data_IF_335518048190
#
_entry.id   IF_335518048190
#
_cell.length_a   1.000
_cell.length_b   1.000
_cell.length_c   1.000
_cell.angle_alpha   90.00
_cell.angle_beta   90.00
_cell.angle_gamma   90.00
#
_symmetry.space_group_name_H-M   'P 1'
#
loop_
_entity.id
_entity.type
_entity.pdbx_description
1 polymer ?
#
# COMPACT_ATOMS: atom_id res chain seq x y z
N UNK A 1 -16.43 -11.51 16.46
CA UNK A 1 -17.14 -10.44 16.72
C UNK A 1 -17.16 -9.62 15.08
N UNK A 2 -18.94 -9.14 15.13
CA UNK A 2 -18.87 -8.59 13.58
C UNK A 2 -18.71 -6.86 14.02
N UNK A 3 -18.52 -6.42 13.73
CA UNK A 3 -18.13 -4.51 13.52
C UNK A 3 -19.83 -3.77 12.88
N UNK A 4 -20.72 -4.70 13.32
CA UNK A 4 -22.01 -4.80 12.86
C UNK A 4 -23.04 -6.06 12.96
N UNK A 5 -24.34 -5.63 12.81
CA UNK A 5 -25.58 -6.69 12.37
C UNK A 5 -25.12 -7.59 11.41
N UNK A 6 -24.61 -7.01 9.80
CA UNK A 6 -23.84 -7.39 9.35
C UNK A 6 -23.25 -8.02 9.10
N UNK A 7 -22.70 -9.53 9.38
CA UNK A 7 -21.73 -9.90 8.30
C UNK A 7 -20.75 -9.42 7.24
N UNK A 8 -21.63 -9.17 6.41
CA UNK A 8 -21.50 -8.41 5.28
C UNK A 8 -20.57 -7.39 4.79
N UNK A 9 -21.18 -6.41 6.03
CA UNK A 9 -20.28 -5.20 6.68
C UNK A 9 -19.13 -5.05 6.36
N UNK A 10 -18.51 -3.71 5.26
CA UNK A 10 -16.84 -4.01 4.90
C UNK A 10 -15.94 -3.44 6.32
N UNK A 11 -14.93 -3.73 5.94
CA UNK A 11 -14.18 -3.96 6.97
C UNK A 11 -12.84 -3.19 6.41
N UNK A 12 -11.77 -2.75 7.47
CA UNK A 12 -10.41 -2.70 6.44
C UNK A 12 -9.35 -3.60 7.54
N UNK A 13 -8.59 -3.89 6.84
CA UNK A 13 -7.18 -4.76 6.55
C UNK A 13 -6.06 -4.16 6.82
N UNK A 14 -5.40 -3.06 7.25
CA UNK A 14 -4.75 -2.43 7.05
C UNK A 14 -3.19 -3.18 7.17
N UNK A 15 -2.18 -2.91 6.74
CA UNK A 15 -0.63 -2.88 6.53
C UNK A 15 0.09 -1.78 6.17
N UNK A 16 0.85 -1.14 7.18
CA UNK A 16 1.84 0.17 7.36
C UNK A 16 3.11 -0.47 7.13
N UNK A 17 3.91 0.20 6.16
CA UNK A 17 5.02 0.12 5.67
C UNK A 17 5.99 1.30 6.61
N UNK A 18 6.83 1.21 7.17
CA UNK A 18 7.88 2.21 8.12
C UNK A 18 8.89 2.19 8.00
N UNK A 19 9.36 3.32 7.25
CA UNK A 19 11.18 3.48 6.52
C UNK A 19 11.69 4.14 8.33
N UNK A 20 12.33 3.10 8.81
CA UNK A 20 13.05 3.81 10.48
C UNK A 20 14.26 3.97 10.28
N UNK A 21 15.04 5.27 10.04
CA UNK A 21 16.39 5.62 9.91
C UNK A 21 17.13 5.68 11.25
N UNK A 22 16.55 4.97 12.47
CA UNK A 22 17.55 4.93 13.48
C UNK A 22 16.45 4.15 14.78
N UNK A 23 17.16 3.52 15.71
CA UNK A 23 16.86 2.80 16.65
C UNK A 23 15.09 3.52 17.34
N UNK A 24 15.45 4.94 17.99
CA UNK A 24 14.70 5.82 18.47
C UNK A 24 13.31 6.58 17.56
N UNK A 25 13.79 6.11 16.07
CA UNK A 25 12.53 6.59 15.28
C UNK A 25 11.27 5.19 15.18
N UNK A 26 12.66 4.11 15.08
CA UNK A 26 11.61 2.86 15.29
C UNK A 26 11.02 2.94 16.34
N UNK A 27 10.74 2.95 17.77
CA UNK A 27 10.95 2.84 19.11
C UNK A 27 9.14 4.13 18.61
N UNK A 28 9.42 5.34 18.37
CA UNK A 28 8.67 6.05 18.40
C UNK A 28 7.63 5.61 17.79
N UNK A 29 7.38 5.22 16.57
CA UNK A 29 6.88 4.46 15.50
C UNK A 29 6.13 3.29 16.31
N UNK A 30 6.97 2.46 16.93
CA UNK A 30 6.35 1.11 17.19
C UNK A 30 5.20 1.23 18.23
N UNK A 31 5.77 2.49 19.31
CA UNK A 31 4.49 3.29 20.10
C UNK A 31 3.01 3.29 19.71
N UNK A 32 2.81 4.10 18.19
CA UNK A 32 1.51 4.08 17.43
C UNK A 32 0.95 2.91 16.82
N UNK A 33 1.20 2.04 16.76
CA UNK A 33 1.20 0.86 16.19
C UNK A 33 0.68 -0.23 17.38
N UNK A 34 1.07 -0.03 18.40
CA UNK A 34 0.68 -1.19 19.95
C UNK A 34 -0.68 -1.34 19.83
N UNK A 35 -0.93 -2.79 20.51
CA UNK A 35 -2.51 -3.10 19.72
C UNK A 35 -3.46 -2.67 21.07
N UNK A 36 -3.09 -1.98 22.46
CA UNK A 36 -3.65 -1.29 23.08
C UNK A 36 -4.21 0.30 22.36
N UNK A 37 -3.49 0.63 21.65
CA UNK A 37 -3.63 1.87 21.53
C UNK A 37 -4.43 2.13 19.68
N UNK A 38 -4.24 1.11 18.71
CA UNK A 38 -5.12 1.22 17.86
C UNK A 38 -5.92 2.28 17.50
N UNK A 39 -5.91 2.60 16.07
CA UNK A 39 -7.21 3.51 15.51
C UNK A 39 -8.48 2.24 15.51
N UNK A 40 -9.68 2.47 15.62
CA UNK A 40 -11.01 1.55 15.45
C UNK A 40 -11.38 1.80 14.08
N UNK A 41 -11.49 3.02 13.69
CA UNK A 41 -11.38 3.07 12.40
C UNK A 41 -10.51 3.88 11.48
N UNK A 42 -10.71 3.54 9.86
CA UNK A 42 -10.08 4.34 8.76
C UNK A 42 -11.42 5.50 8.22
N UNK A 43 -10.37 6.14 8.35
CA UNK A 43 -11.21 6.91 7.30
C UNK A 43 -10.18 7.80 5.84
N UNK A 44 -11.26 7.10 4.58
CA UNK A 44 -10.83 7.63 2.87
C UNK A 44 -11.07 8.82 2.13
N UNK A 45 -10.59 10.14 2.60
CA UNK A 45 -11.73 10.98 2.05
C UNK A 45 -11.69 10.83 0.23
N UNK A 46 -13.09 11.65 -0.21
CA UNK A 46 -12.98 11.53 -1.48
C UNK A 46 -11.96 12.00 -2.74
N UNK A 47 -11.28 12.70 -2.30
CA UNK A 47 -10.30 13.03 -3.26
C UNK A 47 -8.99 12.11 -3.52
N UNK A 48 -8.60 11.41 -2.10
CA UNK A 48 -7.68 10.83 -1.94
C UNK A 48 -7.98 9.23 -2.79
N UNK A 49 -9.39 8.71 -2.94
CA UNK A 49 -10.07 7.30 -3.50
C UNK A 49 -10.12 7.83 -4.68
N UNK A 50 -10.06 8.94 -5.18
CA UNK A 50 -10.00 9.38 -6.49
C UNK A 50 -8.23 9.72 -7.19
N UNK A 51 -7.78 10.25 -6.40
CA UNK A 51 -6.60 10.45 -6.80
C UNK A 51 -5.40 9.26 -7.18
N UNK A 52 -4.58 9.26 -8.37
CA UNK A 52 -3.85 8.29 -9.08
C UNK A 52 -3.32 7.03 -7.90
N UNK A 53 -2.96 6.09 -7.91
CA UNK A 53 -2.40 5.03 -7.45
C UNK A 53 -1.18 4.94 -7.36
N UNK A 54 -0.28 5.50 -8.55
CA UNK A 54 1.19 5.96 -8.58
C UNK A 54 1.55 7.49 -9.36
N UNK A 55 2.53 8.03 -9.33
CA UNK A 55 2.50 9.49 -10.03
C UNK A 55 2.45 9.22 -11.63
N UNK A 56 3.14 8.00 -12.16
CA UNK A 56 3.03 7.58 -13.29
C UNK A 56 1.71 7.17 -14.18
N UNK A 57 0.67 7.08 -13.70
CA UNK A 57 -0.53 6.33 -13.78
C UNK A 57 -2.00 7.89 -13.77
N UNK A 58 -3.03 7.08 -14.44
CA UNK A 58 -4.15 7.49 -13.74
C UNK A 58 -4.90 6.91 -12.83
N UNK A 59 -4.89 5.60 -12.87
CA UNK A 59 -5.48 4.55 -12.16
C UNK A 59 -5.87 5.15 -10.65
N UNK A 60 -7.38 5.47 -10.42
CA UNK A 60 -7.53 6.11 -9.24
C UNK A 60 -7.47 5.05 -8.08
N UNK A 61 -7.22 5.36 -6.94
CA UNK A 61 -7.22 4.24 -5.85
C UNK A 61 -8.34 3.50 -5.25
N UNK A 62 -9.91 4.55 -5.81
CA UNK A 62 -11.02 3.18 -5.52
C UNK A 62 -11.51 1.60 -6.54
N UNK A 63 -10.52 2.29 -7.67
CA UNK A 63 -10.38 1.04 -8.53
C UNK A 63 -9.79 -0.38 -8.52
N UNK A 64 -9.01 -0.20 -7.55
CA UNK A 64 -8.11 -1.00 -6.58
C UNK A 64 -8.68 -1.94 -5.28
N UNK A 65 -9.39 -1.24 -5.70
CA UNK A 65 -10.45 -1.84 -3.67
C UNK A 65 -11.87 -2.03 -3.99
N UNK A 66 -11.92 -3.98 -4.21
CA UNK A 66 -12.97 -4.45 -4.48
C UNK A 66 -14.74 -4.29 -3.92
N UNK A 67 -14.45 -3.52 -2.89
CA UNK A 67 -15.80 -3.12 -2.23
C UNK A 67 -16.49 -1.77 -2.98
N UNK A 68 -15.96 -1.37 -3.75
CA UNK A 68 -16.93 -0.58 -4.64
C UNK A 68 -16.61 -1.15 -6.04
N UNK A 69 -18.43 -0.53 -6.46
CA UNK A 69 -19.08 -1.04 -7.40
C UNK A 69 -19.09 0.05 -8.22
N UNK A 70 -18.94 1.12 -8.11
CA UNK A 70 -19.48 2.45 -9.01
C UNK A 70 -18.26 3.27 -8.08
N UNK A 71 -17.77 4.74 -8.77
CA UNK A 71 -17.10 5.74 -7.99
C UNK A 71 -17.17 6.63 -6.82
N UNK A 72 -16.78 6.47 -5.66
CA UNK A 72 -17.26 6.87 -4.76
C UNK A 72 -17.88 8.61 -4.57
N UNK A 73 -19.15 8.77 -4.29
CA UNK A 73 -19.16 10.22 -4.26
C UNK A 73 -19.01 10.94 -2.51
N UNK A 74 -18.81 10.45 -1.92
CA UNK A 74 -18.27 10.94 -1.06
C UNK A 74 -16.82 9.96 -0.32
N UNK A 75 -16.75 10.61 1.13
CA UNK A 75 -15.64 10.03 2.03
C UNK A 75 -15.76 8.30 2.50
N UNK A 76 -15.36 7.62 2.63
CA UNK A 76 -15.38 6.04 3.19
C UNK A 76 -14.69 6.52 5.02
N UNK A 77 -15.87 5.80 5.71
CA UNK A 77 -15.57 5.52 6.67
C UNK A 77 -15.63 3.85 6.77
N UNK A 78 -14.42 3.17 7.37
CA UNK A 78 -14.53 1.74 7.31
C UNK A 78 -13.78 1.58 9.14
N UNK A 79 -14.36 0.22 10.11
CA UNK A 79 -13.63 -0.16 11.08
C UNK A 79 -12.74 -0.57 10.49
N UNK A 80 -11.84 -0.49 11.40
CA UNK A 80 -10.17 -1.48 11.01
C UNK A 80 -10.48 -2.87 12.22
N UNK A 81 -10.28 -3.73 10.96
CA UNK A 81 -10.16 -5.37 12.02
C UNK A 81 -8.93 -5.71 12.13
N UNK A 82 -7.90 -5.56 11.80
CA UNK A 82 -6.78 -6.09 11.77
C UNK A 82 -5.33 -4.77 11.32
N UNK A 83 -4.29 -4.14 12.16
CA UNK A 83 -3.56 -3.55 11.74
C UNK A 83 -2.25 -3.91 11.93
N UNK A 84 -1.04 -4.65 10.77
CA UNK A 84 0.05 -4.84 10.52
C UNK A 84 0.86 -4.09 10.53
N UNK A 85 2.03 -4.15 10.77
CA UNK A 85 3.14 -3.44 10.42
C UNK A 85 4.23 -3.86 10.35
N UNK A 86 5.39 -3.28 8.67
CA UNK A 86 6.74 -3.63 7.99
C UNK A 86 7.48 -2.74 8.61
N UNK A 87 8.62 -2.57 9.47
CA UNK A 87 9.40 -1.92 9.56
C UNK A 87 10.48 -2.10 8.82
N UNK A 88 10.82 -1.41 7.67
CA UNK A 88 12.06 -0.87 7.18
C UNK A 88 13.09 -0.34 7.96
N UNK A 89 14.27 -1.15 8.63
CA UNK A 89 15.46 -0.87 8.98
C UNK A 89 16.96 -0.76 8.46
N UNK A 90 17.31 0.38 8.39
CA UNK A 90 19.00 0.68 8.27
C UNK A 90 19.64 -1.15 8.73
N UNK A 91 20.62 -1.25 7.63
CA UNK A 91 21.38 -2.58 8.32
C UNK A 91 21.89 -3.01 9.34
N UNK A 92 22.52 -2.12 10.31
CA UNK A 92 23.00 -1.71 10.89
C UNK A 92 22.36 -2.08 12.20
N UNK A 93 21.19 -1.05 12.19
CA UNK A 93 19.91 -1.51 13.04
C UNK A 93 19.10 -2.45 13.15
N UNK A 94 18.68 -3.14 11.79
CA UNK A 94 18.36 -4.56 11.40
C UNK A 94 19.12 -5.84 12.06
N UNK A 95 20.37 -6.16 11.94
CA UNK A 95 20.91 -7.32 12.43
C UNK A 95 20.85 -6.77 13.99
N UNK A 96 21.47 -5.99 14.75
CA UNK A 96 21.01 -5.95 16.61
C UNK A 96 19.86 -6.12 16.69
N UNK A 97 18.69 -5.92 16.10
CA UNK A 97 17.21 -6.24 16.37
C UNK A 97 17.29 -7.17 16.13
N UNK A 98 17.28 -8.00 14.94
CA UNK A 98 17.18 -9.51 14.91
C UNK A 98 17.80 -10.33 15.75
N UNK A 99 18.68 -9.97 16.32
CA UNK A 99 19.70 -10.75 17.10
C UNK A 99 19.17 -10.49 18.08
N UNK A 100 18.66 -9.67 19.27
CA UNK A 100 18.49 -9.54 20.44
C UNK A 100 16.90 -9.03 20.76
N UNK A 101 16.03 -8.76 19.84
CA UNK A 101 14.66 -8.58 19.87
C UNK A 101 14.12 -9.21 19.59
N UNK A 102 12.84 -9.58 19.51
CA UNK A 102 11.08 -10.37 19.52
C UNK A 102 10.30 -9.79 19.27
N UNK A 103 9.62 -9.74 17.74
CA UNK A 103 8.89 -8.79 16.92
C UNK A 103 7.59 -9.29 17.76
N UNK A 104 6.35 -8.42 18.12
CA UNK A 104 4.99 -8.79 18.14
C UNK A 104 4.86 -9.31 16.87
N UNK A 105 3.16 -10.21 17.46
CA UNK A 105 2.39 -10.99 16.37
C UNK A 105 2.06 -10.44 14.68
N UNK A 106 1.63 -8.91 14.99
CA UNK A 106 1.52 -7.81 13.97
C UNK A 106 2.71 -6.89 13.60
N UNK A 107 4.08 -7.30 14.05
CA UNK A 107 5.18 -6.27 13.62
C UNK A 107 5.99 -7.32 12.77
N UNK A 108 6.68 -6.83 11.60
CA UNK A 108 7.35 -7.54 10.08
C UNK A 108 8.33 -6.52 10.54
N UNK A 109 9.79 -6.95 10.02
CA UNK A 109 11.15 -6.41 9.85
C UNK A 109 11.79 -6.90 8.30
N UNK A 110 12.29 -5.66 7.89
CA UNK A 110 12.86 -6.36 6.73
C UNK A 110 14.20 -4.96 6.54
N UNK A 111 15.44 -5.39 5.87
CA UNK A 111 16.50 -4.40 5.57
C UNK A 111 15.70 -3.23 4.57
N UNK A 112 15.98 -2.01 4.79
CA UNK A 112 15.57 -0.89 4.54
C UNK A 112 16.27 -1.06 2.79
N UNK A 113 17.12 -1.55 2.86
CA UNK A 113 18.15 -1.45 1.20
C UNK A 113 16.98 -2.89 0.58
N UNK A 114 16.65 -4.08 1.04
CA UNK A 114 15.28 -4.33 0.32
C UNK A 114 14.22 -4.37 0.17
N UNK A 115 13.48 -3.18 0.71
CA UNK A 115 12.50 -2.08 0.59
C UNK A 115 12.45 -1.56 -0.38
N UNK A 116 13.47 -0.44 -0.67
CA UNK A 116 14.03 -0.30 -1.45
C UNK A 116 14.50 -0.61 -2.71
N UNK A 117 14.67 -1.79 -3.07
CA UNK A 117 14.88 -2.35 -4.04
C UNK A 117 14.48 -2.39 -5.50
N UNK A 118 15.30 -2.01 -6.73
CA UNK A 118 13.98 -1.62 -7.64
C UNK A 118 13.69 -3.31 -7.78
N UNK A 119 12.43 -3.57 -8.51
CA UNK A 119 11.21 -4.79 -8.63
C UNK A 119 11.86 -5.35 -7.37
N UNK A 120 11.86 -5.24 -6.14
CA UNK A 120 11.52 -5.53 -4.79
C UNK A 120 10.58 -6.25 -4.64
N UNK A 121 9.30 -6.40 -4.79
CA UNK A 121 7.85 -7.24 -5.54
C UNK A 121 8.62 -8.39 -6.19
N UNK A 122 9.44 -8.75 -6.82
CA UNK A 122 10.18 -9.95 -7.48
C UNK A 122 10.77 -10.65 -6.53
N UNK A 123 11.29 -10.48 -5.43
CA UNK A 123 12.19 -11.09 -4.69
C UNK A 123 11.24 -12.13 -3.99
N UNK A 124 11.54 -13.38 -4.00
CA UNK A 124 11.14 -14.45 -3.46
C UNK A 124 11.05 -14.33 -1.83
N UNK A 125 12.08 -14.09 -1.34
CA UNK A 125 12.30 -13.35 0.39
C UNK A 125 10.70 -12.46 0.69
N UNK A 126 11.12 -11.65 0.05
CA UNK A 126 10.30 -10.45 0.27
C UNK A 126 8.86 -10.86 0.05
N UNK A 127 8.21 -11.73 -0.96
CA UNK A 127 6.80 -12.22 -1.46
C UNK A 127 6.52 -13.11 -0.42
N UNK A 128 7.58 -13.86 0.14
CA UNK A 128 6.90 -14.56 1.22
C UNK A 128 7.14 -13.53 2.35
N UNK A 129 7.90 -12.96 2.96
CA UNK A 129 7.33 -11.89 4.11
C UNK A 129 6.23 -11.18 3.56
N UNK A 130 5.58 -10.63 2.76
CA UNK A 130 4.42 -10.20 1.90
C UNK A 130 3.28 -11.16 2.24
N UNK A 131 3.56 -12.26 1.88
CA UNK A 131 2.81 -13.57 2.15
C UNK A 131 2.03 -13.43 3.71
N UNK A 132 3.14 -13.83 4.60
CA UNK A 132 3.02 -13.29 6.25
C UNK A 132 1.99 -12.24 6.61
N UNK A 133 2.85 -10.98 5.73
CA UNK A 133 1.65 -9.75 6.43
C UNK A 133 0.38 -10.15 6.12
N UNK A 134 -0.56 -11.11 5.20
CA UNK A 134 -1.55 -10.97 5.04
C UNK A 134 -2.75 -11.73 5.92
N UNK A 135 -3.53 -10.90 6.41
CA UNK A 135 -4.88 -11.62 7.05
C UNK A 135 -4.64 -13.20 6.99
N UNK A 136 -4.94 -13.34 5.59
CA UNK A 136 -5.36 -14.56 5.33
C UNK A 136 -4.30 -15.59 5.61
N UNK A 137 -3.15 -15.13 5.92
CA UNK A 137 -1.83 -15.99 6.60
C UNK A 137 -1.99 -16.37 7.92
N UNK A 138 -3.50 -16.19 8.71
CA UNK A 138 -3.56 -16.65 9.93
C UNK A 138 -4.14 -17.92 9.63
N UNK A 139 -5.12 -18.89 8.80
CA UNK A 139 -5.54 -19.40 8.20
C UNK A 139 -4.95 -20.94 7.25
N UNK A 140 -4.95 -21.96 7.35
CA UNK A 140 -4.95 -22.78 6.72
C UNK A 140 -5.53 -23.02 5.56
N UNK A 141 -6.32 -23.10 5.22
CA UNK A 141 -7.00 -22.19 4.22
C UNK A 141 -8.18 -21.31 4.03
N UNK A 142 -8.38 -20.26 3.08
CA UNK A 142 -9.93 -19.63 3.25
C UNK A 142 -10.76 -20.50 2.15
N UNK A 143 -12.43 -20.20 2.46
CA UNK A 143 -13.04 -20.96 1.58
C UNK A 143 -12.90 -20.07 0.37
N UNK A 144 -13.45 -20.77 -0.56
CA UNK A 144 -13.23 -19.90 -2.11
C UNK A 144 -14.34 -19.34 -2.22
N UNK A 145 -13.93 -18.06 -2.67
CA UNK A 145 -14.82 -17.00 -3.05
C UNK A 145 -16.05 -17.38 -3.52
N UNK A 146 -17.16 -17.44 -2.96
CA UNK A 146 -18.65 -17.86 -3.19
C UNK A 146 -18.66 -17.17 -4.94
N UNK A 147 -18.24 -16.99 -6.52
CA UNK A 147 -18.79 -16.41 -7.51
C UNK A 147 -18.06 -15.70 -8.15
N UNK A 148 -16.36 -15.62 -8.13
CA UNK A 148 -15.61 -14.95 -9.32
C UNK A 148 -15.30 -16.08 -10.92
N UNK A 149 -16.35 -16.18 -10.89
CA UNK A 149 -16.53 -17.22 -12.49
C UNK A 149 -16.14 -15.59 -13.52
N UNK A 150 -15.99 -14.63 -13.04
CA UNK A 150 -15.27 -13.79 -14.43
C UNK A 150 -14.09 -13.06 -13.87
N UNK A 151 -13.48 -13.74 -15.06
CA UNK A 151 -11.91 -12.79 -14.78
C UNK A 151 -11.70 -11.58 -14.90
N UNK A 152 -10.79 -11.28 -13.73
CA UNK A 152 -10.39 -9.37 -13.81
C UNK A 152 -10.39 -8.72 -15.46
N UNK A 153 -10.91 -8.36 -16.28
CA UNK A 153 -10.34 -7.10 -17.05
C UNK A 153 -8.97 -6.85 -17.06
N UNK A 154 -8.31 -7.52 -17.91
CA UNK A 154 -6.44 -7.74 -18.11
C UNK A 154 -6.88 -5.94 -18.45
N UNK A 155 -5.85 -4.92 -18.02
CA UNK A 155 -5.60 -3.66 -18.89
C UNK A 155 -5.21 -3.79 -20.22
N UNK A 156 -6.12 -3.23 -21.29
CA UNK A 156 -5.39 -3.77 -22.54
C UNK A 156 -4.43 -2.94 -23.12
N UNK A 157 -3.81 -3.90 -23.41
CA UNK A 157 -2.29 -3.19 -23.85
C UNK A 157 -3.02 -2.16 -24.94
N UNK A 158 -2.95 -0.93 -24.99
CA UNK A 158 -3.14 0.38 -26.01
C UNK A 158 -2.10 0.22 -26.72
N UNK A 159 -3.31 -0.27 -27.95
CA UNK A 159 -2.58 -0.52 -29.53
C UNK A 159 -1.79 1.09 -29.89
N UNK A 160 -0.58 0.56 -30.62
CA UNK A 160 -0.23 2.14 -30.53
C UNK A 160 -1.04 2.96 -31.57
N UNK A 161 -1.38 3.68 -31.49
CA UNK A 161 -2.13 5.09 -32.04
C UNK A 161 -1.19 5.22 -33.06
N UNK A 162 -1.83 4.97 -34.93
CA UNK A 162 -1.02 5.36 -35.93
C UNK A 162 -0.88 6.98 -35.84
N UNK A 163 0.44 7.36 -35.81
CA UNK A 163 0.83 8.67 -35.80
C UNK A 163 0.90 9.27 -37.37
N UNK A 164 0.25 10.56 -37.36
CA UNK A 164 -0.17 11.66 -38.29
C UNK A 164 1.27 12.05 -38.69
N UNK A 165 1.88 12.21 -39.98
CA UNK A 165 3.42 13.01 -40.29
C UNK A 165 3.19 13.96 -40.56
N UNK A 166 3.94 14.40 -39.57
CA UNK A 166 5.03 15.85 -39.72
C UNK A 166 4.59 17.05 -40.35
N UNK A 167 4.40 18.01 -39.90
CA UNK A 167 5.20 19.31 -40.58
C UNK A 167 6.05 19.99 -39.58
N UNK A 168 7.29 20.51 -40.04
CA UNK A 168 8.81 20.61 -38.95
C UNK A 168 8.26 22.55 -38.96
N UNK A 169 8.23 23.14 -37.68
CA UNK A 169 8.45 24.25 -37.41
C UNK A 169 9.72 24.37 -36.15
N UNK A 170 10.41 25.07 -36.40
CA UNK A 170 11.83 25.57 -35.49
C UNK A 170 11.37 26.01 -34.24
N UNK A 171 12.41 25.55 -33.21
CA UNK A 171 11.87 26.15 -31.93
C UNK A 171 12.37 27.67 -31.37
N UNK A 172 11.57 28.29 -30.35
CA UNK A 172 11.83 29.62 -29.90
C UNK A 172 12.30 29.02 -28.49
N UNK A 173 13.50 29.80 -27.93
CA UNK A 173 14.20 29.74 -26.81
C UNK A 173 13.66 29.72 -25.63
N UNK A 174 13.92 28.79 -24.82
CA UNK A 174 14.02 28.46 -23.00
C UNK A 174 14.62 29.37 -22.19
N UNK A 175 14.01 30.43 -21.68
CA UNK A 175 14.67 31.12 -20.58
C UNK A 175 14.39 30.53 -19.35
N UNK A 176 15.12 29.92 -18.19
CA UNK A 176 15.10 29.71 -17.43
C UNK A 176 14.96 30.53 -16.20
N UNK A 177 13.95 30.14 -15.16
CA UNK A 177 13.11 31.03 -14.13
C UNK A 177 13.51 30.13 -12.71
N UNK A 178 14.37 30.19 -12.22
CA UNK A 178 14.26 29.58 -10.33
C UNK A 178 13.11 30.04 -9.73
N UNK A 179 13.17 29.18 -8.94
CA UNK A 179 12.36 29.38 -7.20
C UNK A 179 11.05 30.11 -6.81
N UNK A 180 10.54 29.23 -6.45
CA UNK A 180 10.45 29.79 -4.57
C UNK A 180 9.66 28.70 -4.00
N UNK A 181 10.35 28.42 -2.98
CA UNK A 181 9.74 27.88 -1.52
C UNK A 181 9.31 28.93 -1.19
N UNK A 182 8.27 28.99 -0.45
CA UNK A 182 7.86 30.44 0.49
C UNK A 182 7.19 28.95 1.90
#
# INVERSE_FOLDING_TARGET
MHFSADPADPYADILCIEACSTMNNLLDKRSRFAPSIGCMQVYCPQSWLLAPTLPETTLPRWRLLPMFKSEPVGPVVLPVRDIRVLYGLKQEHYEGFAESQMPAAHEFFCPMDALMQPDGDKDPQMQALMARTSAAANFLSLPEPAGLDQPMPRPSARSPASAPRRRASSPPSMRYIDSLYG
#
